data_IF_885216123092
#
_entry.id   IF_885216123092
#
_cell.length_a   1.000
_cell.length_b   1.000
_cell.length_c   1.000
_cell.angle_alpha   90.00
_cell.angle_beta   90.00
_cell.angle_gamma   90.00
#
_symmetry.space_group_name_H-M   'P 1'
#
loop_
_entity.id
_entity.type
_entity.pdbx_description
1 polymer ?
#
# COMPACT_ATOMS: atom_id res chain seq x y z
N UNK A 1 23.40 8.70 47.32
CA UNK A 1 22.80 7.52 46.41
C UNK A 1 21.33 7.38 46.02
N UNK A 2 20.40 7.64 46.89
CA UNK A 2 19.04 7.98 46.78
C UNK A 2 18.43 8.97 45.65
N UNK A 3 19.19 10.04 45.67
CA UNK A 3 18.75 11.30 45.22
C UNK A 3 19.22 11.20 43.79
N UNK A 4 20.31 10.57 43.06
CA UNK A 4 20.46 10.26 41.62
C UNK A 4 19.21 9.34 40.90
N UNK A 5 19.11 8.48 41.88
CA UNK A 5 17.92 7.33 41.63
C UNK A 5 16.75 7.97 41.18
N UNK A 6 16.45 8.55 42.50
CA UNK A 6 15.52 9.85 42.02
C UNK A 6 14.87 10.77 41.09
N UNK A 7 16.38 11.06 40.58
CA UNK A 7 16.73 12.10 39.32
C UNK A 7 16.63 11.48 38.00
N UNK A 8 16.95 9.98 38.04
CA UNK A 8 17.61 8.95 36.90
C UNK A 8 15.75 8.84 36.73
N UNK A 9 15.31 8.14 37.57
CA UNK A 9 13.68 7.90 37.25
C UNK A 9 12.44 9.02 36.96
N UNK A 10 12.88 10.24 37.01
CA UNK A 10 11.91 11.10 36.74
C UNK A 10 12.57 11.67 35.23
N UNK A 11 13.74 11.58 34.78
CA UNK A 11 13.98 11.81 33.59
C UNK A 11 13.62 10.91 32.42
N UNK A 12 13.52 9.32 33.18
CA UNK A 12 13.28 8.29 32.21
C UNK A 12 11.51 8.32 32.18
N UNK A 13 10.89 8.85 33.23
CA UNK A 13 8.85 9.08 33.23
C UNK A 13 9.14 10.28 32.23
N UNK A 14 10.11 11.19 32.19
CA UNK A 14 10.00 12.39 31.43
C UNK A 14 10.00 11.65 29.96
N UNK A 15 10.84 11.31 29.83
CA UNK A 15 11.50 10.74 28.17
C UNK A 15 10.05 9.61 27.92
N UNK A 16 9.54 8.96 28.67
CA UNK A 16 8.53 8.03 28.77
C UNK A 16 7.91 8.83 27.95
N UNK A 17 7.32 9.90 28.87
CA UNK A 17 5.70 10.65 28.69
C UNK A 17 6.15 11.62 27.09
N UNK A 18 7.04 11.86 26.89
CA UNK A 18 7.36 13.14 25.84
C UNK A 18 7.26 11.85 24.65
N UNK A 19 8.02 10.60 24.55
CA UNK A 19 7.41 9.26 23.61
C UNK A 19 5.70 9.21 23.57
N UNK A 20 5.11 9.29 24.91
CA UNK A 20 3.54 9.26 24.25
C UNK A 20 2.78 10.39 23.40
N UNK A 21 3.44 11.46 24.03
CA UNK A 21 3.12 12.62 23.23
C UNK A 21 3.26 12.69 21.66
N UNK A 22 4.35 12.08 21.46
CA UNK A 22 4.55 11.95 20.02
C UNK A 22 3.85 10.87 18.68
N UNK A 23 3.18 10.02 20.35
CA UNK A 23 2.82 8.93 19.06
C UNK A 23 1.22 9.41 18.61
N UNK A 24 0.54 10.11 19.59
CA UNK A 24 -0.21 10.23 18.69
C UNK A 24 -0.87 11.98 18.39
N UNK A 25 0.27 12.67 18.43
CA UNK A 25 0.63 14.08 17.81
C UNK A 25 0.76 14.24 16.53
N UNK A 26 2.04 13.76 16.25
CA UNK A 26 2.42 13.27 15.08
C UNK A 26 1.51 12.94 13.84
N UNK A 27 0.51 11.32 13.87
CA UNK A 27 -0.83 11.95 12.90
C UNK A 27 -2.02 12.41 13.19
N UNK A 28 -2.05 12.90 14.10
CA UNK A 28 -3.08 14.36 14.81
C UNK A 28 -3.01 15.17 13.87
N UNK A 29 -1.85 15.89 14.04
CA UNK A 29 -0.89 17.31 13.28
C UNK A 29 -1.10 17.22 11.77
N UNK A 30 -0.97 16.28 11.13
CA UNK A 30 -0.68 15.72 9.96
C UNK A 30 -2.16 15.48 9.32
N UNK A 31 -3.20 15.13 10.38
CA UNK A 31 -4.19 15.04 10.07
C UNK A 31 -4.91 16.50 10.14
N UNK A 32 -4.56 17.77 10.98
CA UNK A 32 -4.87 18.61 11.54
C UNK A 32 -4.81 19.82 9.87
N UNK A 33 -3.35 19.36 9.03
CA UNK A 33 -2.91 19.73 8.23
C UNK A 33 -3.96 19.48 7.00
N UNK A 34 -4.51 18.51 7.16
CA UNK A 34 -5.61 17.70 5.50
C UNK A 34 -6.69 18.83 6.02
N UNK A 35 -6.84 18.65 7.28
CA UNK A 35 -8.62 19.83 6.87
C UNK A 35 -8.65 20.52 7.20
N UNK A 36 -7.46 21.65 7.08
CA UNK A 36 -6.78 23.18 6.01
C UNK A 36 -6.86 23.08 4.55
N UNK A 37 -6.29 22.09 4.61
CA UNK A 37 -6.31 21.61 2.69
C UNK A 37 -7.07 21.30 2.65
N UNK A 38 -8.24 20.48 2.32
CA UNK A 38 -9.59 20.22 2.41
C UNK A 38 -10.73 21.35 2.50
N UNK A 39 -10.51 22.45 3.38
CA UNK A 39 -11.27 23.34 3.42
C UNK A 39 -10.84 24.47 2.59
N UNK A 40 -9.90 24.45 1.75
CA UNK A 40 -9.03 25.40 0.70
C UNK A 40 -9.33 24.68 -0.34
N UNK A 41 -9.75 23.41 -0.74
CA UNK A 41 -10.02 22.86 -1.86
C UNK A 41 -11.62 22.81 -2.33
N UNK A 42 -12.06 22.74 -3.54
CA UNK A 42 -12.90 22.83 -4.21
C UNK A 42 -13.71 21.07 -3.75
N UNK A 43 -14.78 21.10 -3.40
CA UNK A 43 -15.31 19.69 -3.11
C UNK A 43 -14.58 19.25 -1.90
N UNK A 44 -13.46 19.66 -1.13
CA UNK A 44 -12.89 19.34 -0.27
C UNK A 44 -11.51 18.04 -0.80
N UNK A 45 -11.16 17.53 -2.05
CA UNK A 45 -10.51 16.77 -1.98
C UNK A 45 -10.13 16.74 -4.20
N UNK A 46 -9.30 15.99 -4.38
CA UNK A 46 -9.46 16.03 -5.65
C UNK A 46 -9.10 14.66 -6.39
N UNK A 47 -9.71 14.78 -7.89
CA UNK A 47 -9.60 13.85 -8.38
C UNK A 47 -8.37 12.61 -8.54
N UNK A 48 -8.42 11.26 -8.27
CA UNK A 48 -7.00 10.52 -8.84
C UNK A 48 -6.91 9.67 -10.10
N UNK A 49 -6.31 8.81 -10.31
CA UNK A 49 -6.35 8.49 -11.63
C UNK A 49 -7.55 7.74 -12.19
N UNK A 50 -8.22 7.28 -11.54
CA UNK A 50 -9.32 6.38 -11.53
C UNK A 50 -10.62 7.18 -11.24
N UNK A 51 -10.45 8.41 -10.36
CA UNK A 51 -11.25 9.12 -10.09
C UNK A 51 -12.85 9.49 -10.42
N UNK A 52 -12.83 9.79 -12.09
CA UNK A 52 -14.50 9.70 -12.60
C UNK A 52 -14.54 8.28 -12.86
N UNK A 53 -13.86 7.52 -12.91
CA UNK A 53 -14.70 5.82 -13.00
C UNK A 53 -15.17 5.67 -11.70
N UNK A 54 -15.14 6.24 -10.51
CA UNK A 54 -15.31 5.47 -9.47
C UNK A 54 -16.52 6.67 -8.85
N UNK A 55 -16.49 8.00 -9.04
CA UNK A 55 -17.86 8.54 -9.24
C UNK A 55 -18.63 8.27 -10.04
N UNK A 56 -18.61 8.00 -11.53
CA UNK A 56 -19.92 7.22 -12.16
C UNK A 56 -20.30 6.03 -11.30
N UNK A 57 -19.29 5.18 -11.13
CA UNK A 57 -19.99 3.73 -10.03
C UNK A 57 -20.79 4.54 -8.99
N UNK A 58 -20.40 5.40 -8.18
CA UNK A 58 -21.05 5.59 -7.03
C UNK A 58 -22.64 6.16 -7.46
N UNK A 59 -22.58 7.27 -8.83
CA UNK A 59 -23.70 7.39 -9.22
C UNK A 59 -24.80 6.85 -9.99
N UNK A 60 -24.45 5.52 -10.72
CA UNK A 60 -25.00 4.41 -10.75
C UNK A 60 -25.75 3.66 -9.66
N UNK A 61 -24.88 3.57 -8.48
CA UNK A 61 -25.21 3.26 -6.95
C UNK A 61 -26.62 3.85 -6.67
N UNK A 62 -26.20 5.35 -6.60
CA UNK A 62 -27.25 6.18 -5.95
C UNK A 62 -28.59 5.77 -6.78
N UNK A 63 -28.39 5.83 -8.18
CA UNK A 63 -29.48 6.09 -9.38
C UNK A 63 -30.55 4.91 -9.17
N UNK A 64 -29.46 3.70 -9.27
CA UNK A 64 -30.40 2.39 -9.47
C UNK A 64 -30.38 1.24 -7.67
N UNK A 65 -29.49 1.63 -6.76
CA UNK A 65 -29.34 1.32 -5.52
C UNK A 65 -28.49 0.05 -6.03
N UNK A 66 -27.97 -0.64 -4.58
CA UNK A 66 -26.88 -1.83 -4.39
C UNK A 66 -26.70 -3.11 -5.61
N UNK A 67 -27.94 -3.39 -6.43
CA UNK A 67 -27.55 -4.20 -7.77
C UNK A 67 -27.82 -3.20 -9.12
N UNK A 68 -27.25 -2.27 -8.94
CA UNK A 68 -26.84 -1.25 -10.25
C UNK A 68 -25.97 -1.60 -11.47
N UNK A 69 -26.76 -2.04 -12.65
CA UNK A 69 -26.17 -2.70 -13.49
C UNK A 69 -25.21 -1.76 -14.62
N UNK A 70 -24.85 -0.55 -14.02
CA UNK A 70 -23.87 0.53 -14.76
C UNK A 70 -22.29 -0.56 -14.35
N UNK A 71 -22.14 -0.40 -15.97
CA UNK A 71 -20.78 -0.96 -16.45
C UNK A 71 -19.71 -0.67 -15.67
N UNK A 72 -19.72 0.06 -15.38
CA UNK A 72 -18.01 0.15 -14.12
C UNK A 72 -18.38 -0.59 -13.40
N UNK A 73 -19.39 -0.84 -12.41
CA UNK A 73 -19.28 -1.71 -11.19
C UNK A 73 -19.11 -3.36 -11.50
N UNK A 74 -19.35 -3.49 -13.05
CA UNK A 74 -18.62 -4.75 -13.05
C UNK A 74 -17.49 -4.66 -13.91
N UNK A 75 -16.63 -3.96 -14.47
CA UNK A 75 -15.24 -3.81 -14.92
C UNK A 75 -14.50 -3.49 -14.14
N UNK A 76 -14.79 -2.75 -12.91
CA UNK A 76 -13.84 -2.06 -11.56
C UNK A 76 -14.64 -3.09 -10.89
N UNK A 77 -13.56 -3.06 -9.56
CA UNK A 77 -14.21 -3.35 -8.32
C UNK A 77 -15.66 -2.89 -7.73
N UNK A 78 -17.05 -3.25 -7.40
CA UNK A 78 -17.71 -2.18 -6.77
C UNK A 78 -17.26 -1.60 -5.08
N UNK A 79 -16.67 -2.25 -4.95
CA UNK A 79 -16.58 -1.98 -3.22
C UNK A 79 -16.04 -0.75 -3.34
N UNK A 80 -15.12 0.13 -4.09
CA UNK A 80 -14.72 1.14 -3.27
C UNK A 80 -16.35 2.66 -3.74
N UNK A 81 -17.10 2.29 -5.17
CA UNK A 81 -17.98 3.00 -5.34
C UNK A 81 -18.76 2.76 -4.37
N UNK A 82 -19.42 1.53 -3.60
CA UNK A 82 -19.71 1.68 -2.53
C UNK A 82 -20.04 2.08 -1.31
N UNK A 83 -18.67 1.75 -1.23
CA UNK A 83 -17.48 2.90 0.35
C UNK A 83 -18.76 4.34 -0.09
N UNK A 84 -17.90 4.94 -1.58
CA UNK A 84 -18.20 6.07 -1.75
C UNK A 84 -19.78 6.77 -1.73
N UNK A 85 -20.50 5.91 -2.25
CA UNK A 85 -22.19 5.75 -2.06
C UNK A 85 -22.85 5.71 -0.77
N UNK A 86 -21.83 5.07 0.12
CA UNK A 86 -22.74 4.82 1.58
C UNK A 86 -22.79 6.39 1.91
N UNK A 87 -20.86 6.91 2.00
CA UNK A 87 -20.76 8.32 2.61
C UNK A 87 -21.67 9.21 1.78
N UNK A 88 -22.43 9.26 0.48
CA UNK A 88 -23.29 9.88 -0.09
C UNK A 88 -24.62 10.24 0.51
N UNK A 89 -24.64 8.82 1.12
CA UNK A 89 -25.90 8.88 1.71
C UNK A 89 -26.17 9.71 3.09
N UNK A 90 -25.43 10.66 3.14
CA UNK A 90 -25.54 10.99 4.76
C UNK A 90 -25.09 12.92 4.08
N UNK A 91 -24.33 12.89 2.70
CA UNK A 91 -24.71 14.25 2.09
C UNK A 91 -24.54 14.00 0.43
N UNK A 92 -25.15 14.06 -0.23
CA UNK A 92 -24.44 13.72 -1.57
C UNK A 92 -23.24 14.97 -2.36
N UNK A 93 -24.14 16.54 -1.40
CA UNK A 93 -23.40 17.56 -1.67
C UNK A 93 -21.49 17.79 -1.19
N UNK A 94 -21.29 16.98 0.18
CA UNK A 94 -20.41 16.84 0.75
C UNK A 94 -19.66 16.05 0.44
N UNK A 95 -20.14 14.63 -0.81
CA UNK A 95 -19.90 13.69 -0.74
C UNK A 95 -17.92 13.52 -0.57
N UNK A 96 -17.76 13.89 -1.64
CA UNK A 96 -16.31 14.30 -1.91
C UNK A 96 -15.25 14.29 -0.82
N UNK A 97 -15.85 15.76 0.17
CA UNK A 97 -15.71 16.06 1.77
C UNK A 97 -15.69 15.08 2.58
N UNK A 98 -16.39 14.31 2.85
CA UNK A 98 -16.99 13.26 3.95
C UNK A 98 -15.91 12.02 3.08
N UNK A 99 -15.85 11.53 2.32
CA UNK A 99 -15.07 10.49 1.43
C UNK A 99 -13.11 10.81 2.16
N UNK A 100 -13.08 12.19 1.58
CA UNK A 100 -11.54 12.72 2.19
C UNK A 100 -11.44 13.12 3.19
N UNK A 101 -12.47 13.27 4.41
CA UNK A 101 -12.40 13.08 5.64
C UNK A 101 -12.19 12.11 6.08
N UNK A 102 -12.96 10.81 6.13
CA UNK A 102 -13.03 9.36 6.40
C UNK A 102 -11.53 8.82 6.12
N UNK A 103 -11.09 8.53 4.83
CA UNK A 103 -10.28 8.49 4.47
C UNK A 103 -8.46 8.97 4.81
N UNK A 104 -8.72 10.13 5.20
CA UNK A 104 -7.46 10.62 6.35
C UNK A 104 -7.67 10.64 7.60
N UNK A 105 -9.19 10.58 8.60
CA UNK A 105 -8.96 10.35 9.78
C UNK A 105 -8.46 9.04 10.05
N UNK A 106 -9.00 7.70 8.81
CA UNK A 106 -8.71 6.10 9.16
C UNK A 106 -6.99 6.51 8.64
N UNK A 107 -6.26 7.43 8.14
CA UNK A 107 -4.65 7.05 7.96
C UNK A 107 -4.40 7.27 9.03
N UNK A 108 -5.06 8.26 9.84
CA UNK A 108 -3.91 8.85 10.85
C UNK A 108 -4.28 7.86 12.10
N UNK A 109 -5.44 7.05 12.15
CA UNK A 109 -5.27 6.34 13.16
C UNK A 109 -4.21 4.88 12.35
N UNK A 110 -4.42 4.82 11.53
CA UNK A 110 -3.51 3.26 10.86
C UNK A 110 -2.04 3.48 11.34
N UNK A 111 -1.86 4.58 11.23
CA UNK A 111 -0.08 5.78 11.14
C UNK A 111 -0.13 5.13 12.73
N UNK A 112 -0.49 5.64 13.65
CA UNK A 112 -0.67 6.02 14.71
C UNK A 112 -0.73 4.58 15.22
N UNK A 113 -1.52 3.88 14.96
CA UNK A 113 -1.74 2.40 15.75
C UNK A 113 -0.62 1.23 15.35
N UNK A 114 -0.47 1.78 14.39
CA UNK A 114 1.26 0.77 13.70
C UNK A 114 2.38 1.13 14.44
N UNK A 115 2.81 2.53 14.69
CA UNK A 115 3.84 3.09 15.06
C UNK A 115 3.85 2.54 16.45
N UNK A 116 1.97 2.53 17.58
CA UNK A 116 2.24 2.05 19.05
C UNK A 116 2.93 0.86 19.02
N UNK A 117 2.45 0.23 18.40
CA UNK A 117 2.63 -1.28 18.38
C UNK A 117 4.25 -1.29 18.30
N UNK A 118 5.04 -0.34 17.92
CA UNK A 118 6.48 -0.14 17.83
C UNK A 118 7.17 0.35 19.26
N UNK A 119 6.06 0.54 19.44
CA UNK A 119 6.74 1.35 20.87
C UNK A 119 7.66 0.90 22.27
N UNK A 120 6.81 -0.49 22.30
CA UNK A 120 6.96 -1.36 23.31
C UNK A 120 7.92 -2.48 23.09
N UNK A 121 8.86 -1.77 22.08
CA UNK A 121 9.85 -2.86 21.81
C UNK A 121 11.27 -2.38 21.45
N UNK A 122 12.46 -2.71 21.50
CA UNK A 122 13.52 -2.42 20.75
C UNK A 122 14.04 -1.41 19.93
N UNK A 123 12.73 -1.23 19.09
CA UNK A 123 12.19 -0.46 18.18
C UNK A 123 12.16 1.44 18.62
N UNK A 124 12.07 1.29 19.86
CA UNK A 124 11.35 2.44 20.18
C UNK A 124 12.39 3.85 20.59
N UNK A 125 13.71 3.63 19.68
CA UNK A 125 14.49 4.90 19.98
C UNK A 125 14.32 5.41 18.65
N UNK A 126 13.55 4.64 17.35
CA UNK A 126 13.41 5.02 15.69
C UNK A 126 11.58 5.32 15.53
N UNK A 127 11.16 5.18 16.38
CA UNK A 127 9.52 5.20 16.24
C UNK A 127 9.26 7.15 15.88
N UNK A 128 10.24 8.33 16.48
CA UNK A 128 10.12 9.49 16.22
C UNK A 128 10.10 9.55 14.45
N UNK A 129 10.90 9.15 14.50
CA UNK A 129 11.84 9.49 12.84
C UNK A 129 10.48 8.14 12.11
N UNK A 130 10.32 7.29 12.36
CA UNK A 130 8.97 6.65 11.66
C UNK A 130 8.02 7.33 11.68
N UNK A 131 7.32 7.59 12.71
CA UNK A 131 5.75 8.10 12.67
C UNK A 131 6.03 10.02 11.86
N UNK A 132 6.97 10.28 11.68
CA UNK A 132 7.16 11.44 11.02
C UNK A 132 7.48 10.68 9.43
N UNK A 133 7.88 9.71 9.20
CA UNK A 133 8.53 9.37 7.76
C UNK A 133 6.55 8.53 7.28
N UNK A 134 6.08 8.15 8.18
CA UNK A 134 4.66 7.54 7.35
C UNK A 134 3.70 8.99 7.76
N UNK A 135 3.61 9.66 8.32
CA UNK A 135 2.05 10.05 8.61
C UNK A 135 2.49 11.67 7.46
N UNK A 136 4.07 12.39 7.77
CA UNK A 136 4.50 13.41 6.54
C UNK A 136 4.60 12.91 5.28
N UNK A 137 4.56 11.46 4.92
CA UNK A 137 5.23 11.52 3.51
C UNK A 137 4.29 12.03 2.44
N UNK A 138 4.43 13.43 1.79
CA UNK A 138 3.82 13.70 1.24
C UNK A 138 2.80 12.93 0.38
N UNK A 139 2.73 12.00 -0.60
CA UNK A 139 2.55 10.87 -1.35
C UNK A 139 1.06 10.44 -0.69
N UNK A 140 1.74 9.07 0.15
CA UNK A 140 0.81 8.98 1.37
C UNK A 140 -0.32 10.03 1.90
N UNK A 141 0.38 10.51 2.26
CA UNK A 141 -0.43 11.42 3.33
C UNK A 141 -1.88 12.06 2.23
N UNK A 142 -0.94 13.16 1.48
CA UNK A 142 -2.29 13.79 0.41
C UNK A 142 -2.84 12.86 -0.47
N UNK A 143 -2.48 11.24 -0.86
CA UNK A 143 -3.59 10.80 -1.44
C UNK A 143 -4.74 10.33 -0.69
N UNK A 144 -4.73 10.75 0.70
CA UNK A 144 -5.88 10.34 1.44
C UNK A 144 -7.22 11.61 0.89
N UNK A 145 -6.57 12.68 0.69
CA UNK A 145 -7.70 13.70 -0.19
C UNK A 145 -7.73 13.51 -1.56
N UNK A 146 -7.19 12.45 -2.31
CA UNK A 146 -7.67 11.87 -3.74
C UNK A 146 -9.23 10.89 -3.59
N UNK A 147 -9.58 10.99 -4.84
CA UNK A 147 -10.68 9.99 -5.04
C UNK A 147 -9.93 8.68 -5.29
N UNK A 148 -9.35 7.86 -4.77
CA UNK A 148 -8.66 6.79 -5.19
C UNK A 148 -8.25 5.98 -4.17
N UNK A 149 -8.44 4.76 -4.40
CA UNK A 149 -8.39 3.59 -3.30
C UNK A 149 -7.57 3.78 -2.30
N UNK A 150 -6.47 3.36 -2.84
CA UNK A 150 -4.90 2.91 -2.97
C UNK A 150 -4.70 3.58 -1.48
N UNK A 151 -4.82 5.09 -0.99
CA UNK A 151 -4.49 5.28 0.16
C UNK A 151 -5.19 4.75 1.26
N UNK A 152 -6.79 4.34 1.26
CA UNK A 152 -7.19 3.55 1.52
C UNK A 152 -6.75 2.35 2.52
N UNK A 153 -5.96 1.44 1.44
CA UNK A 153 -5.78 0.48 1.19
C UNK A 153 -3.89 0.44 2.21
N UNK A 154 -3.60 1.36 1.50
CA UNK A 154 -1.88 1.89 2.46
C UNK A 154 -2.92 2.08 4.02
N UNK A 155 -3.81 2.93 4.27
CA UNK A 155 -4.77 2.53 5.91
C UNK A 155 -4.47 0.85 6.25
N UNK A 156 -5.09 0.15 5.41
CA UNK A 156 -5.74 -0.91 5.90
C UNK A 156 -4.25 -2.00 6.14
N UNK A 157 -3.06 -1.73 5.20
CA UNK A 157 -2.16 -2.89 5.05
C UNK A 157 -1.19 -2.46 6.90
N UNK A 158 -1.08 -0.61 7.30
CA UNK A 158 -0.76 -0.63 8.12
C UNK A 158 -1.22 -1.23 9.08
N UNK A 159 -2.55 -0.62 9.76
CA UNK A 159 -3.62 -1.37 10.28
C UNK A 159 -3.16 -2.92 10.77
N UNK A 160 -3.26 -3.85 9.44
CA UNK A 160 -3.35 -4.89 9.30
C UNK A 160 -1.57 -5.50 10.14
N UNK A 161 -0.45 -4.88 9.59
CA UNK A 161 0.57 -5.25 10.20
C UNK A 161 0.47 -4.51 11.80
N UNK A 162 0.15 -3.76 11.90
CA UNK A 162 -0.31 -3.41 13.56
C UNK A 162 -0.44 -4.29 14.14
N UNK A 163 -1.92 -4.99 13.70
CA UNK A 163 -2.83 -5.69 14.29
C UNK A 163 -1.96 -7.21 14.91
N UNK A 164 -1.29 -7.37 13.29
CA UNK A 164 -0.36 -8.53 13.59
C UNK A 164 0.98 -8.77 14.31
N UNK A 165 1.56 -7.38 14.54
CA UNK A 165 2.66 -7.31 15.96
C UNK A 165 2.44 -6.97 16.99
N UNK A 166 1.19 -6.01 17.10
CA UNK A 166 0.28 -6.27 18.41
C UNK A 166 0.05 -8.60 18.71
N UNK A 167 -0.20 -8.67 18.12
CA UNK A 167 -0.70 -10.06 18.21
C UNK A 167 0.85 -11.45 18.70
N UNK A 168 1.53 -10.44 18.44
CA UNK A 168 3.05 -11.52 18.40
C UNK A 168 3.48 -10.75 19.53
N UNK A 169 3.23 -10.01 20.41
CA UNK A 169 3.83 -9.19 22.06
C UNK A 169 3.94 -10.15 23.08
N UNK A 170 2.71 -10.65 23.00
CA UNK A 170 2.23 -10.99 24.05
C UNK A 170 1.80 -12.63 24.03
N UNK A 171 2.22 -13.79 24.33
CA UNK A 171 1.82 -15.08 24.73
C UNK A 171 0.34 -15.15 25.13
N UNK A 172 -0.58 -14.64 24.73
CA UNK A 172 -1.83 -14.43 24.93
C UNK A 172 -2.64 -14.91 23.15
N UNK A 173 -3.28 -16.27 24.25
CA UNK A 173 -4.38 -16.50 22.75
C UNK A 173 -5.23 -15.81 22.25
N UNK A 174 -5.82 -15.36 23.10
CA UNK A 174 -7.23 -14.28 23.39
C UNK A 174 -6.13 -13.28 22.00
N UNK A 175 -5.73 -12.42 22.05
CA UNK A 175 -4.74 -12.12 21.23
C UNK A 175 -4.53 -12.20 19.80
N UNK A 176 -4.47 -13.50 19.76
CA UNK A 176 -4.16 -14.13 18.26
C UNK A 176 -5.88 -14.31 17.95
N UNK A 177 -6.73 -15.07 18.67
CA UNK A 177 -7.99 -14.89 18.54
C UNK A 177 -8.81 -13.67 17.70
N UNK A 178 -8.45 -12.45 18.76
CA UNK A 178 -8.45 -10.94 18.29
C UNK A 178 -8.40 -10.89 17.19
N UNK A 179 -7.10 -10.64 16.89
CA UNK A 179 -5.87 -10.31 15.83
C UNK A 179 -6.34 -10.80 14.23
N UNK A 180 -6.59 -12.55 14.20
CA UNK A 180 -7.35 -13.17 13.46
C UNK A 180 -8.32 -12.77 13.16
N UNK A 181 -9.45 -12.54 13.59
CA UNK A 181 -10.89 -11.59 13.25
C UNK A 181 -10.56 -10.65 13.01
N UNK A 182 -9.66 -9.51 13.15
CA UNK A 182 -9.72 -8.05 13.58
C UNK A 182 -8.43 -7.83 11.64
N UNK A 183 -7.76 -9.13 11.68
CA UNK A 183 -6.73 -9.23 9.77
C UNK A 183 -7.54 -9.53 9.21
N UNK A 184 -8.74 -10.73 9.20
CA UNK A 184 -9.63 -10.79 8.77
C UNK A 184 -10.48 -9.97 8.26
N UNK A 185 -11.36 -8.52 9.26
CA UNK A 185 -12.37 -7.96 8.77
C UNK A 185 -11.62 -7.00 7.88
N UNK A 186 -10.32 -6.34 8.16
CA UNK A 186 -9.26 -5.22 7.65
C UNK A 186 -8.70 -6.07 6.45
N UNK A 187 -8.69 -7.05 5.91
CA UNK A 187 -8.33 -7.87 4.78
C UNK A 187 -9.88 -7.98 4.01
N UNK A 188 -10.96 -8.03 4.33
CA UNK A 188 -12.11 -7.95 3.88
C UNK A 188 -12.09 -6.69 3.36
N UNK A 189 -12.57 -5.54 3.96
CA UNK A 189 -12.66 -4.02 3.63
C UNK A 189 -11.38 -3.79 2.56
N UNK A 190 -10.22 -3.90 2.48
CA UNK A 190 -8.90 -4.46 1.65
C UNK A 190 -9.55 -4.64 -0.07
N UNK A 191 -9.94 -6.11 0.29
CA UNK A 191 -10.39 -7.40 -0.44
C UNK A 191 -12.09 -7.04 -1.84
N UNK A 192 -12.95 -6.07 -0.61
CA UNK A 192 -13.61 -5.60 -1.38
C UNK A 192 -13.44 -4.38 -2.23
N UNK A 193 -12.54 -3.47 -1.96
CA UNK A 193 -12.32 -2.38 -2.28
C UNK A 193 -11.29 -2.63 -3.78
N UNK A 194 -10.19 -3.40 -3.09
CA UNK A 194 -9.64 -4.04 -4.61
C UNK A 194 -8.86 -5.43 -4.50
N UNK A 195 -9.99 -6.30 -5.28
CA UNK A 195 -9.58 -8.39 -5.33
C UNK A 195 -8.42 -8.77 -5.69
N UNK A 196 -7.23 -7.74 -5.97
CA UNK A 196 -5.85 -8.09 -6.12
C UNK A 196 -5.34 -8.84 -4.63
N UNK A 197 -6.03 -7.66 -3.59
CA UNK A 197 -5.40 -7.94 -1.78
C UNK A 197 -6.00 -9.29 -1.57
N UNK A 198 -6.80 -10.19 -2.27
CA UNK A 198 -6.88 -11.89 -1.68
C UNK A 198 -5.94 -12.27 -1.65
N UNK A 199 -5.30 -12.67 -2.76
CA UNK A 199 -3.70 -13.28 -3.13
C UNK A 199 -2.84 -12.14 -1.82
N UNK A 200 -2.55 -11.32 -1.46
CA UNK A 200 -2.15 -11.17 -0.63
C UNK A 200 -2.00 -10.45 1.10
N UNK A 201 -3.41 -11.25 1.24
CA UNK A 201 -4.16 -11.72 2.38
C UNK A 201 -3.57 -12.77 2.38
N UNK A 202 -3.86 -13.54 1.79
CA UNK A 202 -3.66 -15.20 1.98
C UNK A 202 -2.08 -15.05 2.36
N UNK A 203 -1.23 -14.71 1.31
CA UNK A 203 0.07 -14.87 1.66
C UNK A 203 0.56 -14.20 3.12
N UNK A 204 -0.32 -13.36 3.64
CA UNK A 204 0.31 -12.73 4.47
C UNK A 204 -0.30 -13.38 5.77
N UNK A 205 -1.65 -14.09 5.38
CA UNK A 205 -1.98 -15.42 6.97
C UNK A 205 -0.98 -16.12 6.69
N UNK A 206 -0.41 -17.08 5.80
CA UNK A 206 0.30 -18.41 5.58
C UNK A 206 1.66 -17.77 6.16
N UNK A 207 2.27 -16.93 6.21
CA UNK A 207 3.83 -16.14 6.77
C UNK A 207 3.02 -15.77 8.13
N UNK A 208 2.22 -15.41 8.43
CA UNK A 208 1.98 -15.05 10.21
C UNK A 208 1.41 -16.32 11.01
N UNK A 209 1.08 -17.08 10.30
CA UNK A 209 0.64 -18.74 10.85
C UNK A 209 2.10 -19.36 10.94
N UNK A 210 2.77 -19.42 9.96
CA UNK A 210 4.44 -19.95 9.65
C UNK A 210 5.04 -19.33 10.97
N UNK A 211 5.28 -18.43 11.35
CA UNK A 211 5.94 -17.02 12.81
C UNK A 211 5.30 -18.68 13.69
N UNK A 212 4.49 -19.43 14.02
CA UNK A 212 4.50 -20.25 15.37
C UNK A 212 4.02 -21.73 14.69
N UNK A 213 4.73 -22.10 15.73
CA UNK A 213 5.11 -23.25 16.10
C UNK A 213 3.90 -24.49 16.18
N UNK A 214 2.91 -24.01 16.94
CA UNK A 214 1.35 -24.95 17.26
C UNK A 214 0.34 -24.25 15.98
N UNK A 215 -0.10 -25.76 15.59
CA UNK A 215 -0.49 -25.95 14.30
C UNK A 215 -2.13 -25.59 14.96
N UNK A 216 -2.26 -25.64 16.14
CA UNK A 216 -4.12 -25.07 16.35
C UNK A 216 -3.44 -23.71 16.11
N UNK A 217 -2.61 -23.04 16.75
CA UNK A 217 -2.67 -21.31 16.21
C UNK A 217 -2.55 -20.88 14.66
N UNK A 218 -1.79 -22.13 14.12
CA UNK A 218 -1.61 -21.73 12.72
C UNK A 218 -3.26 -21.72 11.76
N UNK A 219 -3.99 -23.10 12.25
CA UNK A 219 -5.30 -22.95 11.55
C UNK A 219 -6.43 -21.90 12.03
N UNK A 220 -6.29 -21.45 13.56
CA UNK A 220 -7.03 -20.47 13.79
C UNK A 220 -6.96 -19.17 12.74
N UNK A 221 -5.59 -18.66 12.34
CA UNK A 221 -4.94 -17.96 12.22
C UNK A 221 -5.43 -17.86 10.27
N UNK A 222 -5.07 -18.99 9.78
CA UNK A 222 -5.57 -19.20 8.40
C UNK A 222 -7.09 -19.39 8.06
N UNK A 223 -7.79 -19.94 8.61
CA UNK A 223 -9.56 -20.30 9.07
C UNK A 223 -10.06 -18.96 9.37
N UNK A 224 -9.30 -18.44 10.52
CA UNK A 224 -10.17 -16.87 10.79
C UNK A 224 -9.62 -15.62 9.85
N UNK A 225 -8.53 -15.39 9.36
CA UNK A 225 -8.69 -14.56 8.62
C UNK A 225 -8.83 -14.59 7.33
N UNK A 226 -8.99 -16.00 6.60
CA UNK A 226 -9.39 -16.52 5.01
C UNK A 226 -10.64 -16.38 4.82
N UNK A 227 -11.20 -17.16 6.07
CA UNK A 227 -12.76 -17.48 6.14
C UNK A 227 -13.35 -15.78 6.18
N UNK A 228 -13.10 -14.96 7.07
CA UNK A 228 -13.68 -13.94 6.86
C UNK A 228 -13.32 -12.69 6.14
N UNK A 229 -12.31 -12.76 5.39
CA UNK A 229 -11.96 -11.68 4.43
C UNK A 229 -12.49 -12.04 2.99
N UNK A 230 -13.01 -13.80 2.89
CA UNK A 230 -13.66 -14.43 2.05
C UNK A 230 -15.14 -13.98 1.85
N UNK A 231 -15.72 -13.36 2.95
CA UNK A 231 -16.83 -12.44 2.62
C UNK A 231 -17.27 -11.26 2.01
N UNK A 232 -16.11 -10.49 1.87
CA UNK A 232 -15.99 -9.64 0.72
C UNK A 232 -16.45 -10.21 -0.80
N UNK A 233 -15.57 -10.36 -1.37
CA UNK A 233 -15.45 -10.86 -2.94
C UNK A 233 -16.54 -12.21 -2.94
N UNK A 234 -17.11 -12.74 -1.97
CA UNK A 234 -18.80 -13.56 -2.05
C UNK A 234 -19.33 -12.48 -2.42
N UNK A 235 -19.80 -11.44 -1.14
CA UNK A 235 -20.98 -10.41 -1.71
C UNK A 235 -20.36 -9.41 -2.84
N UNK A 236 -19.63 -9.12 -3.43
CA UNK A 236 -19.35 -8.91 -4.83
C UNK A 236 -19.87 -9.74 -6.30
N UNK A 237 -19.79 -11.31 -5.58
CA UNK A 237 -19.89 -11.89 -7.02
C UNK A 237 -21.26 -12.48 -6.76
N UNK A 238 -21.93 -12.39 -5.55
CA UNK A 238 -23.80 -12.23 -5.16
C UNK A 238 -24.24 -11.36 -5.71
N UNK A 239 -23.80 -9.78 -5.55
CA UNK A 239 -24.18 -8.78 -6.48
C UNK A 239 -23.80 -9.04 -8.27
N UNK A 240 -23.00 -9.25 -8.35
CA UNK A 240 -23.07 -9.26 -9.89
C UNK A 240 -23.35 -10.05 -10.77
N UNK A 241 -23.85 -11.37 -10.00
CA UNK A 241 -24.86 -12.58 -10.45
C UNK A 241 -25.98 -12.08 -10.54
N UNK A 242 -26.80 -11.05 -9.13
CA UNK A 242 -27.96 -10.22 -9.76
C UNK A 242 -28.48 -9.00 -10.55
N UNK A 243 -26.77 -8.03 -10.50
CA UNK A 243 -26.92 -7.43 -11.38
C UNK A 243 -27.07 -6.92 -13.06
N UNK A 244 -25.57 -8.35 -13.39
CA UNK A 244 -25.14 -7.94 -14.24
C UNK A 244 -25.20 -9.85 -14.91
N UNK A 245 -25.74 -11.03 -14.52
CA UNK A 245 -25.86 -11.85 -14.58
C UNK A 245 -24.32 -12.80 -14.40
N UNK A 246 -23.48 -12.60 -14.00
CA UNK A 246 -22.20 -13.20 -14.19
C UNK A 246 -21.12 -13.00 -12.67
N UNK A 247 -20.68 -14.56 -12.28
CA UNK A 247 -20.44 -14.82 -11.20
C UNK A 247 -18.58 -14.50 -11.32
N UNK A 248 -18.58 -13.09 -11.41
CA UNK A 248 -17.32 -12.13 -11.38
C UNK A 248 -17.29 -11.25 -9.83
N UNK A 249 -15.94 -10.56 -9.72
CA UNK A 249 -15.80 -9.93 -8.79
C UNK A 249 -15.66 -8.36 -9.25
N UNK A 250 -14.46 -8.43 -10.34
CA UNK A 250 -14.10 -7.89 -11.40
C UNK A 250 -13.82 -8.17 -13.20
N UNK A 251 -14.06 -7.42 -13.88
CA UNK A 251 -13.17 -7.91 -15.20
C UNK A 251 -12.43 -7.18 -15.80
N UNK A 252 -11.37 -6.72 -15.15
CA UNK A 252 -10.20 -6.07 -15.36
C UNK A 252 -8.62 -6.58 -15.47
N UNK A 253 -8.74 -7.59 -14.97
CA UNK A 253 -7.31 -8.66 -14.92
C UNK A 253 -6.56 -8.58 -15.99
N UNK A 254 -7.77 -8.96 -17.20
CA UNK A 254 -6.93 -9.12 -18.68
C UNK A 254 -6.62 -8.17 -19.18
N UNK A 255 -7.51 -6.81 -18.73
CA UNK A 255 -7.48 -5.45 -20.06
C UNK A 255 -6.10 -5.08 -19.32
N UNK A 256 -5.67 -4.95 -17.65
CA UNK A 256 -4.45 -4.39 -17.31
C UNK A 256 -3.33 -5.20 -17.64
N UNK A 257 -3.40 -6.88 -18.01
CA UNK A 257 -2.39 -7.67 -18.25
C UNK A 257 -2.13 -7.11 -19.86
N UNK A 258 -3.03 -6.95 -20.78
CA UNK A 258 -3.01 -6.96 -21.59
C UNK A 258 -2.24 -5.41 -22.34
N UNK A 259 -2.51 -4.37 -21.05
CA UNK A 259 -1.67 -3.31 -21.32
C UNK A 259 -0.13 -3.08 -21.16
N UNK A 260 0.00 -4.11 -20.59
CA UNK A 260 1.51 -4.55 -19.89
C UNK A 260 2.01 -5.69 -20.76
N UNK A 261 1.69 -6.04 -21.76
CA UNK A 261 1.91 -7.28 -22.80
C UNK A 261 1.79 -6.92 -24.37
N UNK A 262 2.80 -7.71 -24.77
CA UNK A 262 2.93 -7.23 -26.21
C UNK A 262 4.52 -6.74 -26.69
N UNK A 263 4.46 -7.01 -28.37
CA UNK A 263 5.91 -7.15 -28.70
C UNK A 263 6.37 -5.55 -28.79
N UNK A 264 5.99 -4.70 -28.37
CA UNK A 264 6.19 -3.34 -28.85
C UNK A 264 6.01 -2.07 -27.39
N UNK A 265 5.57 -3.19 -26.67
CA UNK A 265 5.39 -1.91 -25.38
C UNK A 265 6.23 -2.18 -24.15
N UNK A 266 6.38 -1.28 -23.61
CA UNK A 266 7.38 -0.90 -22.59
C UNK A 266 6.96 -1.90 -21.53
N UNK A 267 5.57 -2.36 -21.26
CA UNK A 267 5.22 -2.85 -20.35
C UNK A 267 4.71 -1.95 -19.24
N UNK A 268 4.70 -0.77 -19.59
CA UNK A 268 4.09 0.16 -18.50
C UNK A 268 3.03 0.82 -18.62
N UNK A 269 2.64 2.26 -18.03
CA UNK A 269 1.09 3.13 -18.35
C UNK A 269 2.00 4.45 -18.68
N UNK A 270 1.48 5.10 -20.01
CA UNK A 270 0.32 4.21 -20.87
C UNK A 270 0.89 3.13 -22.14
N UNK A 271 0.16 2.37 -22.64
CA UNK A 271 0.23 1.58 -23.61
C UNK A 271 0.91 2.40 -24.60
N UNK A 272 2.06 1.25 -25.12
CA UNK A 272 2.85 1.58 -26.32
C UNK A 272 2.54 -0.06 -27.28
N UNK A 273 2.79 0.57 -28.72
CA UNK A 273 2.35 -0.59 -29.69
C UNK A 273 0.83 -1.36 -29.86
N UNK A 274 0.91 -2.41 -30.26
CA UNK A 274 -0.39 -3.33 -30.57
C UNK A 274 -0.64 -4.10 -29.25
N UNK A 275 -1.71 -4.39 -28.79
CA UNK A 275 -1.91 -5.18 -27.54
C UNK A 275 -1.84 -6.95 -28.12
N UNK A 276 -1.84 -7.56 -27.41
CA UNK A 276 -1.46 -8.72 -27.88
C UNK A 276 -2.87 -9.13 -28.39
N UNK A 277 -2.53 -10.01 -29.52
CA UNK A 277 -4.23 -10.19 -30.28
C UNK A 277 -4.35 -11.88 -29.52
N UNK A 278 -5.98 -11.17 -29.14
CA UNK A 278 -6.92 -12.02 -29.03
C UNK A 278 -8.06 -12.27 -29.26
N UNK A 279 -8.62 -13.02 -30.12
CA UNK A 279 -9.74 -12.92 -31.22
C UNK A 279 -10.86 -13.60 -29.70
N UNK A 280 -11.89 -13.02 -30.17
CA UNK A 280 -13.16 -13.40 -29.43
C UNK A 280 -13.76 -14.80 -29.90
N UNK A 281 -14.18 -15.33 -28.66
CA UNK A 281 -14.62 -16.83 -29.13
C UNK A 281 -16.39 -16.77 -29.47
N UNK A 282 -16.80 -17.34 -30.62
CA UNK A 282 -18.14 -16.91 -30.94
C UNK A 282 -18.94 -17.80 -29.85
N UNK A 283 -20.19 -17.11 -29.61
CA UNK A 283 -20.97 -16.07 -30.25
C UNK A 283 -20.39 -14.83 -29.95
N UNK A 284 -19.72 -14.61 -29.11
CA UNK A 284 -18.97 -13.10 -28.50
C UNK A 284 -18.18 -12.33 -29.82
N UNK A 285 -18.69 -11.03 -30.32
CA UNK A 285 -17.86 -9.63 -30.72
C UNK A 285 -16.70 -9.71 -30.62
N UNK A 286 -16.10 -9.87 -28.70
CA UNK A 286 -15.11 -9.04 -28.40
C UNK A 286 -14.74 -10.20 -27.66
N UNK A 287 -13.17 -10.29 -26.70
CA UNK A 287 -12.76 -11.51 -26.18
C UNK A 287 -13.22 -10.43 -24.55
N UNK A 288 -13.46 -11.70 -23.92
CA UNK A 288 -13.52 -11.56 -22.71
C UNK A 288 -12.48 -11.96 -21.93
N UNK A 289 -12.56 -10.64 -20.60
CA UNK A 289 -11.74 -10.74 -19.49
C UNK A 289 -10.67 -11.61 -18.89
N UNK A 290 -11.41 -12.93 -19.06
CA UNK A 290 -10.23 -13.90 -18.74
C UNK A 290 -10.00 -14.87 -20.35
N UNK A 291 -10.74 -14.47 -21.65
CA UNK A 291 -9.66 -14.77 -22.53
C UNK A 291 -8.11 -14.09 -22.90
N UNK A 292 -8.60 -12.75 -22.48
CA UNK A 292 -6.89 -11.67 -22.57
C UNK A 292 -6.19 -12.49 -21.56
N UNK A 293 -6.54 -12.82 -20.58
CA UNK A 293 -5.88 -13.27 -19.41
C UNK A 293 -5.05 -14.49 -20.21
N UNK A 294 -5.66 -15.62 -20.69
CA UNK A 294 -5.40 -16.49 -21.32
C UNK A 294 -4.12 -16.29 -22.89
N UNK A 295 -4.52 -15.61 -23.82
CA UNK A 295 -3.67 -15.17 -24.46
C UNK A 295 -2.50 -13.83 -24.17
N UNK A 296 -2.32 -13.22 -22.93
CA UNK A 296 -1.26 -13.21 -22.48
C UNK A 296 -0.22 -14.18 -21.68
N UNK A 297 -1.36 -14.78 -21.16
CA UNK A 297 0.02 -15.81 -20.70
C UNK A 297 0.48 -16.66 -21.58
N UNK A 298 -0.19 -17.39 -22.57
CA UNK A 298 -0.24 -17.91 -23.90
C UNK A 298 0.88 -17.08 -24.70
N UNK A 299 1.35 -15.51 -24.69
CA UNK A 299 2.47 -14.78 -25.25
C UNK A 299 3.25 -15.08 -24.39
N UNK A 300 3.21 -14.63 -23.41
CA UNK A 300 4.41 -14.31 -22.21
C UNK A 300 5.36 -16.24 -22.57
N UNK A 301 4.57 -17.40 -22.51
CA UNK A 301 5.04 -18.37 -22.65
C UNK A 301 5.83 -18.72 -24.48
N UNK A 302 5.32 -18.08 -25.01
CA UNK A 302 5.72 -18.07 -26.57
C UNK A 302 6.81 -17.27 -26.67
N UNK A 303 6.98 -16.18 -25.96
CA UNK A 303 8.06 -14.77 -26.14
C UNK A 303 8.67 -15.04 -24.98
N UNK A 304 9.77 -15.32 -24.00
CA UNK A 304 10.38 -16.03 -23.14
C UNK A 304 11.37 -14.98 -23.06
N UNK A 305 11.62 -14.29 -23.87
CA UNK A 305 13.10 -13.61 -23.37
C UNK A 305 12.19 -11.65 -23.34
N UNK A 306 11.32 -11.80 -24.55
CA UNK A 306 10.54 -10.60 -24.62
C UNK A 306 9.57 -10.48 -22.88
N UNK A 307 9.07 -11.44 -22.48
CA UNK A 307 8.40 -11.61 -21.25
C UNK A 307 9.61 -11.14 -20.42
N UNK A 308 11.07 -11.66 -20.09
CA UNK A 308 11.81 -11.57 -19.13
C UNK A 308 11.99 -9.72 -19.06
N UNK A 309 12.38 -9.29 -20.42
CA UNK A 309 12.36 -7.40 -20.35
C UNK A 309 11.40 -6.91 -19.86
N UNK A 310 10.32 -7.51 -20.30
CA UNK A 310 8.95 -6.75 -19.88
C UNK A 310 8.91 -6.36 -18.50
N UNK A 311 9.13 -8.06 -17.64
CA UNK A 311 9.08 -8.39 -15.94
C UNK A 311 10.23 -7.43 -15.75
N UNK A 312 10.96 -7.10 -15.90
CA UNK A 312 12.23 -6.22 -15.22
C UNK A 312 11.93 -4.98 -15.24
N UNK A 313 11.38 -4.30 -16.45
CA UNK A 313 10.78 -3.06 -17.58
C UNK A 313 9.71 -2.53 -16.13
N UNK A 314 8.44 -3.62 -15.74
CA UNK A 314 7.40 -3.03 -15.07
C UNK A 314 8.61 -3.60 -13.73
N UNK A 315 8.52 -4.27 -13.17
CA UNK A 315 9.57 -4.06 -11.80
C UNK A 315 10.22 -2.55 -12.08
N UNK A 316 11.21 -1.61 -12.74
CA UNK A 316 11.24 -0.64 -12.57
C UNK A 316 10.34 0.27 -12.49
N UNK A 317 9.32 0.39 -13.23
CA UNK A 317 8.18 0.80 -13.15
C UNK A 317 7.47 1.50 -11.93
N UNK A 318 7.41 0.04 -11.36
CA UNK A 318 6.83 0.04 -10.15
C UNK A 318 7.48 0.67 -9.13
N UNK A 319 8.84 1.25 -8.90
CA UNK A 319 9.41 1.81 -8.00
C UNK A 319 10.04 3.29 -9.18
N UNK A 320 9.21 3.30 -9.97
CA UNK A 320 9.79 4.41 -10.82
C UNK A 320 9.20 6.31 -9.54
N UNK A 321 10.01 7.45 -9.97
CA UNK A 321 9.38 8.59 -8.99
C UNK A 321 8.15 9.06 -9.87
N UNK A 322 7.35 9.46 -9.36
CA UNK A 322 5.58 10.08 -9.78
C UNK A 322 5.48 11.05 -11.18
N UNK A 323 6.91 11.98 -11.27
CA UNK A 323 7.21 12.46 -12.23
C UNK A 323 9.02 12.74 -12.85
N UNK A 324 9.38 13.20 -14.00
CA UNK A 324 10.48 13.23 -13.97
C UNK A 324 10.52 12.51 -15.15
N UNK A 325 12.25 11.55 -15.37
CA UNK A 325 12.31 11.14 -16.79
C UNK A 325 12.28 9.95 -16.40
N UNK A 326 12.50 9.27 -15.63
CA UNK A 326 12.14 7.79 -14.76
C UNK A 326 10.10 7.64 -14.88
N UNK A 327 9.47 8.66 -14.53
CA UNK A 327 8.50 8.01 -14.09
C UNK A 327 7.71 7.44 -14.80
N UNK A 328 7.02 6.39 -14.17
CA UNK A 328 6.48 5.51 -15.26
C UNK A 328 4.85 5.08 -14.36
N UNK A 329 3.40 5.22 -14.89
CA UNK A 329 2.40 4.77 -14.36
C UNK A 329 0.86 6.22 -14.37
N UNK A 330 0.22 5.91 -13.07
CA UNK A 330 -0.84 6.65 -13.33
C UNK A 330 -0.96 8.00 -12.35
N UNK A 331 -0.02 8.60 -11.71
CA UNK A 331 0.09 9.43 -10.49
C UNK A 331 0.15 10.74 -11.05
N UNK A 332 0.03 10.92 -13.23
CA UNK A 332 0.09 11.90 -13.20
C UNK A 332 -0.66 13.37 -11.94
N UNK A 333 -1.76 12.75 -11.75
CA UNK A 333 -2.65 13.66 -10.80
C UNK A 333 -2.58 13.46 -9.09
N UNK A 334 -1.27 13.31 -8.65
CA UNK A 334 -0.71 13.18 -7.65
C UNK A 334 -0.49 13.94 -6.67
N UNK A 335 -1.26 14.85 -5.82
CA UNK A 335 -1.38 15.73 -5.05
C UNK A 335 0.02 16.78 -4.94
N UNK A 336 0.59 15.43 -4.46
CA UNK A 336 2.41 16.26 -4.16
C UNK A 336 3.11 17.13 -5.41
N UNK A 337 2.54 16.71 -6.51
CA UNK A 337 2.99 17.18 -8.01
C UNK A 337 2.64 18.56 -8.10
N UNK A 338 1.55 19.12 -7.53
CA UNK A 338 0.85 20.37 -7.01
C UNK A 338 1.88 21.57 -6.50
N UNK A 339 2.99 21.00 -5.83
CA UNK A 339 3.95 21.97 -4.96
C UNK A 339 5.46 21.26 -5.10
N UNK A 340 4.92 20.41 -5.99
CA UNK A 340 6.68 19.65 -5.96
C UNK A 340 7.56 20.55 -7.05
N UNK A 341 8.80 21.12 -5.73
CA UNK A 341 9.78 21.90 -6.31
C UNK A 341 10.92 21.49 -7.72
N UNK A 342 10.57 20.26 -8.06
CA UNK A 342 11.31 19.88 -9.42
C UNK A 342 10.24 20.17 -10.13
N UNK A 343 8.87 19.68 -9.90
CA UNK A 343 8.30 20.40 -11.11
C UNK A 343 8.07 21.42 -11.62
N UNK A 344 8.04 22.54 -10.19
CA UNK A 344 8.06 23.94 -10.74
C UNK A 344 9.84 24.47 -10.58
N UNK A 345 10.74 23.95 -11.33
CA UNK A 345 12.26 24.03 -11.68
C UNK A 345 11.58 23.57 -12.92
N UNK A 346 11.29 22.52 -13.66
CA UNK A 346 11.07 21.35 -15.06
C UNK A 346 9.88 22.68 -15.55
N UNK A 347 8.88 23.23 -15.13
CA UNK A 347 8.37 24.38 -16.00
C UNK A 347 8.62 25.71 -16.02
N UNK A 348 9.77 26.38 -15.00
CA UNK A 348 9.94 27.76 -14.81
C UNK A 348 10.83 28.35 -15.70
N UNK A 349 11.85 27.26 -16.79
CA UNK A 349 12.53 27.46 -17.97
C UNK A 349 12.67 26.25 -18.59
N UNK A 350 13.71 26.68 -19.48
CA UNK A 350 14.06 25.61 -20.35
C UNK A 350 15.48 25.10 -19.73
N UNK A 351 16.60 25.80 -19.05
CA UNK A 351 16.93 25.03 -18.34
C UNK A 351 16.89 24.12 -17.16
N UNK A 352 16.19 25.12 -16.54
CA UNK A 352 15.54 23.83 -15.67
C UNK A 352 14.37 22.87 -15.75
N UNK A 353 13.89 22.91 -17.27
CA UNK A 353 13.68 21.64 -17.96
C UNK A 353 14.70 20.66 -18.32
N UNK A 354 15.61 21.28 -18.95
CA UNK A 354 16.65 20.47 -19.32
C UNK A 354 17.25 19.90 -17.21
N UNK A 355 17.99 20.35 -16.83
CA UNK A 355 18.20 19.99 -15.46
C UNK A 355 17.06 18.82 -14.91
N UNK A 356 16.21 18.86 -14.96
CA UNK A 356 15.42 17.92 -14.24
C UNK A 356 14.85 16.73 -15.63
N UNK A 357 14.45 16.95 -16.59
CA UNK A 357 14.25 16.11 -17.59
C UNK A 357 15.28 15.28 -18.76
N UNK A 358 16.49 16.04 -18.60
CA UNK A 358 17.80 15.45 -19.18
C UNK A 358 18.49 14.41 -18.35
N UNK A 359 19.77 14.39 -19.07
CA UNK A 359 20.84 13.27 -18.05
C UNK A 359 21.30 13.40 -16.45
N UNK A 360 21.07 14.80 -15.92
CA UNK A 360 21.78 14.95 -14.42
C UNK A 360 20.04 14.37 -13.95
N UNK A 361 18.86 15.04 -14.74
CA UNK A 361 17.63 14.23 -14.07
C UNK A 361 17.96 12.66 -13.79
N UNK A 362 17.70 12.04 -15.56
CA UNK A 362 17.99 10.70 -14.99
C UNK A 362 18.72 9.97 -14.05
N UNK A 363 20.25 10.50 -13.97
CA UNK A 363 21.13 9.81 -13.14
C UNK A 363 20.52 10.03 -11.80
N UNK A 364 20.05 11.46 -11.21
CA UNK A 364 19.47 11.39 -10.13
C UNK A 364 17.94 10.54 -9.91
N UNK A 365 17.37 10.24 -10.58
CA UNK A 365 16.07 9.74 -10.49
C UNK A 365 16.92 8.36 -10.38
N UNK A 366 17.62 7.88 -11.25
CA UNK A 366 18.30 6.46 -10.97
C UNK A 366 18.35 6.22 -9.70
N UNK A 367 19.55 6.79 -9.48
CA UNK A 367 19.63 7.05 -7.82
C UNK A 367 18.87 7.05 -6.86
N UNK A 368 17.82 7.58 -6.88
CA UNK A 368 16.28 7.71 -5.83
C UNK A 368 15.73 6.32 -5.83
N UNK A 369 15.83 5.88 -7.18
CA UNK A 369 14.99 3.96 -7.73
C UNK A 369 15.61 3.55 -6.64
N UNK A 370 17.18 3.29 -7.25
CA UNK A 370 17.99 2.24 -6.35
C UNK A 370 18.37 2.58 -5.05
N UNK A 371 18.09 3.73 -4.88
CA UNK A 371 18.65 4.05 -3.05
C UNK A 371 17.17 3.81 -2.12
N UNK A 372 15.93 4.02 -3.00
CA UNK A 372 14.92 3.57 -2.04
C UNK A 372 14.97 1.57 -2.10
N UNK A 373 15.07 1.17 -3.17
CA UNK A 373 15.06 -0.58 -3.04
C UNK A 373 16.51 -0.44 -2.49
N UNK A 374 17.50 -0.53 -2.28
CA UNK A 374 18.85 -0.52 -1.15
C UNK A 374 18.28 -0.13 0.17
N UNK A 375 17.57 0.71 0.10
CA UNK A 375 17.85 1.47 1.78
C UNK A 375 16.17 0.43 2.76
N UNK A 376 15.68 0.25 1.58
CA UNK A 376 14.47 -1.23 2.20
C UNK A 376 14.91 -2.76 2.58
N UNK A 377 15.71 -2.82 1.28
CA UNK A 377 16.64 -4.79 1.41
C UNK A 377 17.96 -4.11 3.20
N UNK A 378 18.52 -3.08 3.41
CA UNK A 378 19.25 -2.67 3.92
C UNK A 378 18.39 -3.04 5.66
N UNK A 379 17.09 -2.18 5.25
CA UNK A 379 16.66 -2.10 6.85
C UNK A 379 16.17 -3.57 6.80
N UNK A 380 15.52 -4.71 6.26
CA UNK A 380 15.01 -5.43 6.38
C UNK A 380 15.92 -6.81 6.62
N UNK A 381 17.20 -6.91 6.43
CA UNK A 381 18.51 -7.36 6.66
C UNK A 381 18.93 -6.95 8.12
N UNK A 382 18.58 -5.76 8.51
CA UNK A 382 19.35 -5.08 9.63
C UNK A 382 18.45 -5.46 10.72
N UNK A 383 16.59 -4.96 10.30
CA UNK A 383 15.77 -5.85 11.38
C UNK A 383 15.69 -7.18 11.81
N UNK A 384 15.63 -7.98 10.72
CA UNK A 384 16.11 -9.63 10.65
C UNK A 384 17.44 -10.11 11.53
N UNK A 385 18.86 -9.21 11.38
CA UNK A 385 19.22 -9.81 12.35
C UNK A 385 19.21 -9.10 13.61
N UNK A 386 18.20 -8.37 14.28
CA UNK A 386 18.08 -8.48 15.83
C UNK A 386 17.55 -9.54 16.07
N UNK A 387 17.24 -10.99 15.50
CA UNK A 387 16.70 -12.06 15.95
C UNK A 387 14.87 -12.03 17.00
N UNK A 388 14.71 -13.05 17.19
CA UNK A 388 13.18 -12.77 17.57
C UNK A 388 12.22 -12.58 17.17
N UNK A 389 10.89 -11.54 17.64
CA UNK A 389 10.09 -10.41 17.15
C UNK A 389 10.42 -9.79 15.87
N UNK A 390 11.45 -9.32 15.85
CA UNK A 390 12.00 -8.43 14.93
C UNK A 390 12.27 -9.12 13.87
N UNK A 391 12.80 -10.06 13.38
CA UNK A 391 13.06 -10.61 12.49
C UNK A 391 11.67 -11.00 11.83
N UNK A 392 10.42 -11.52 12.89
CA UNK A 392 8.81 -11.33 12.15
C UNK A 392 8.47 -10.39 11.65
N UNK A 393 9.04 -9.26 12.32
CA UNK A 393 8.53 -7.50 11.64
C UNK A 393 9.05 -7.09 10.52
N UNK A 394 10.22 -7.99 10.33
CA UNK A 394 10.96 -8.10 9.25
C UNK A 394 10.27 -8.44 7.74
N UNK A 395 9.91 -9.75 8.30
CA UNK A 395 9.45 -10.48 7.04
C UNK A 395 7.89 -10.13 6.71
N UNK A 396 7.01 -9.67 7.76
CA UNK A 396 5.58 -9.22 7.69
C UNK A 396 5.35 -7.92 6.82
N UNK A 397 6.28 -6.92 6.70
CA UNK A 397 6.65 -5.85 6.46
C UNK A 397 7.37 -5.59 5.01
N UNK A 398 8.38 -6.87 4.98
CA UNK A 398 8.44 -7.03 3.16
C UNK A 398 7.66 -7.48 2.60
N UNK A 399 7.48 -8.97 2.76
CA UNK A 399 6.84 -9.95 2.13
C UNK A 399 5.41 -9.39 1.58
N UNK A 400 4.89 -8.13 1.87
CA UNK A 400 3.54 -7.79 1.29
C UNK A 400 4.25 -6.99 -0.09
N UNK A 401 5.05 -6.05 0.45
CA UNK A 401 5.76 -5.12 -0.69
C UNK A 401 6.40 -5.90 -2.04
N UNK A 402 7.24 -6.82 -1.66
CA UNK A 402 7.81 -8.22 -2.66
C UNK A 402 6.64 -8.73 -3.61
N UNK A 403 5.19 -9.38 -2.80
CA UNK A 403 4.32 -9.57 -3.39
C UNK A 403 3.64 -8.64 -4.34
N UNK A 404 3.14 -7.08 -3.72
CA UNK A 404 2.62 -6.45 -4.86
C UNK A 404 3.76 -6.13 -5.86
N UNK A 405 4.95 -5.82 -5.82
CA UNK A 405 5.90 -5.81 -6.28
C UNK A 405 5.88 -6.77 -7.71
N UNK A 406 6.05 -7.81 -7.39
CA UNK A 406 5.66 -9.24 -8.21
C UNK A 406 4.72 -8.87 -9.11
N UNK A 407 2.92 -8.87 -8.42
CA UNK A 407 1.99 -9.19 -8.75
C UNK A 407 2.07 -7.84 -10.12
N UNK A 408 2.93 -6.54 -9.84
CA UNK A 408 2.76 -5.43 -10.96
C UNK A 408 3.64 -6.04 -12.21
N UNK A 409 4.63 -6.95 -12.14
CA UNK A 409 5.93 -7.26 -13.08
C UNK A 409 4.69 -8.25 -13.45
N UNK A 410 3.71 -9.15 -13.13
CA UNK A 410 3.01 -10.59 -14.21
C UNK A 410 1.58 -9.39 -14.62
N UNK A 411 1.21 -8.50 -14.28
CA UNK A 411 0.12 -7.36 -14.87
C UNK A 411 0.78 -6.14 -15.56
N UNK A 412 0.58 -5.56 -15.05
CA UNK A 412 1.42 -3.60 -15.72
C UNK A 412 2.27 -3.09 -15.15
N UNK A 413 3.06 -2.59 -15.12
CA UNK A 413 3.77 -1.78 -14.43
C UNK A 413 3.54 0.16 -14.20
N UNK A 414 3.07 0.17 -12.77
CA UNK A 414 2.75 1.08 -12.38
C UNK A 414 3.44 1.66 -11.23
N UNK A 415 3.64 2.71 -11.38
CA UNK A 415 4.08 3.25 -9.98
C UNK A 415 3.07 3.64 -8.90
N UNK A 416 1.73 3.33 -9.02
CA UNK A 416 0.43 3.59 -8.31
C UNK A 416 0.13 2.70 -7.74
N UNK A 417 0.37 1.50 -7.99
CA UNK A 417 0.65 0.69 -7.39
C UNK A 417 1.28 0.14 -5.83
N UNK A 418 2.38 0.85 -5.95
CA UNK A 418 3.43 0.77 -4.80
C UNK A 418 2.65 1.76 -3.70
N UNK A 419 1.69 2.40 -3.53
CA UNK A 419 1.34 3.24 -2.56
C UNK A 419 0.42 2.38 -1.37
N UNK A 420 0.10 1.48 -2.03
CA UNK A 420 -1.18 0.41 -0.96
C UNK A 420 0.01 -0.04 0.24
N UNK A 421 1.45 -0.04 -0.69
CA UNK A 421 2.36 -0.54 0.60
C UNK A 421 3.40 -0.33 1.30
N UNK A 422 3.85 1.34 0.26
CA UNK A 422 4.43 1.91 0.46
C UNK A 422 4.80 2.74 2.10
N UNK A 423 3.51 2.44 2.79
CA UNK A 423 4.09 2.96 4.37
C UNK A 423 5.12 2.02 5.08
N UNK A 424 4.69 0.28 4.65
CA UNK A 424 5.96 -0.64 5.20
C UNK A 424 6.95 -0.41 4.10
N UNK A 425 7.58 -0.13 3.16
CA UNK A 425 8.71 0.53 2.63
C UNK A 425 8.86 1.18 3.02
N UNK A 426 8.51 2.32 3.67
CA UNK A 426 9.05 3.81 3.95
C UNK A 426 9.67 3.55 5.70
N UNK A 427 8.44 2.72 5.99
CA UNK A 427 8.77 2.05 7.48
C UNK A 427 10.98 1.07 7.69
N UNK A 428 10.66 0.27 6.52
CA UNK A 428 12.22 -0.65 6.30
C UNK A 428 12.86 0.72 5.56
N UNK A 429 13.14 1.53 4.86
CA UNK A 429 13.87 2.90 4.34
C UNK A 429 14.28 3.36 5.63
N UNK A 430 13.52 3.87 6.68
CA UNK A 430 13.54 4.35 7.54
C UNK A 430 14.77 3.19 8.60
N UNK A 431 14.66 2.30 8.74
CA UNK A 431 15.35 0.89 9.77
C UNK A 431 16.79 1.17 8.48
N UNK A 432 16.46 0.92 7.36
CA UNK A 432 17.76 0.94 6.78
C UNK A 432 18.72 2.84 6.73
N UNK A 433 18.12 3.59 6.98
CA UNK A 433 18.91 4.62 7.57
C UNK A 433 19.65 4.55 8.95
N UNK A 434 18.79 3.89 9.80
CA UNK A 434 19.42 3.68 11.19
C UNK A 434 20.45 2.48 10.75
N UNK A 435 20.60 1.22 10.33
CA UNK A 435 21.37 0.24 10.18
C UNK A 435 22.47 1.38 9.53
N UNK A 436 22.74 1.88 8.24
CA UNK A 436 23.83 2.94 8.03
C UNK A 436 24.26 3.43 9.30
N UNK A 437 23.66 4.61 9.85
CA UNK A 437 24.46 5.41 10.70
C UNK A 437 25.12 4.49 12.20
N UNK A 438 24.32 3.14 12.14
CA UNK A 438 25.10 2.06 12.85
C UNK A 438 26.12 1.88 12.90
N UNK A 439 26.52 1.50 11.10
CA UNK A 439 28.07 1.09 10.65
C UNK A 439 28.63 1.99 10.54
N UNK A 440 28.38 3.37 10.96
CA UNK A 440 29.25 4.22 9.96
C UNK A 440 29.52 4.68 12.04
N UNK A 441 29.17 4.07 13.01
CA UNK A 441 29.32 4.47 14.10
C UNK A 441 30.25 3.59 15.06
N UNK A 442 29.75 1.98 14.48
CA UNK A 442 30.21 1.06 15.24
C UNK A 442 31.44 -0.03 14.00
N UNK A 443 31.42 0.94 13.05
CA UNK A 443 31.98 -0.08 12.25
C UNK A 443 31.71 -1.45 11.78
N UNK A 444 30.13 -2.09 12.01
CA UNK A 444 29.76 -3.12 11.72
C UNK A 444 28.09 -3.08 11.74
N UNK A 445 27.71 -3.70 11.08
CA UNK A 445 25.93 -4.41 11.33
C UNK A 445 25.64 -4.98 12.21
N UNK A 446 26.44 -5.44 13.42
CA UNK A 446 26.22 -6.16 14.36
C UNK A 446 25.94 -5.71 15.34
N UNK A 447 24.69 -5.75 15.76
CA UNK A 447 23.82 -5.55 16.87
C UNK A 447 24.08 -5.90 17.97
N UNK A 448 24.91 -5.41 18.98
CA UNK A 448 25.06 -6.28 20.28
C UNK A 448 24.17 -7.17 20.66
N UNK A 449 24.65 -8.38 20.41
CA UNK A 449 24.04 -9.78 21.23
C UNK A 449 23.72 -9.22 22.70
N UNK A 450 23.03 -8.79 23.31
CA UNK A 450 22.80 -9.73 24.61
C UNK A 450 23.58 -10.33 25.27
N UNK A 451 24.11 -10.85 26.34
CA UNK A 451 24.39 -11.85 27.02
C UNK A 451 23.33 -12.57 27.39
N UNK A 452 22.14 -12.22 27.62
CA UNK A 452 20.91 -12.98 28.35
C UNK A 452 19.59 -13.85 27.15
N UNK A 453 20.80 -14.17 26.54
CA UNK A 453 19.88 -15.21 25.33
C UNK A 453 19.44 -16.91 25.55
N UNK A 454 20.57 -17.06 26.84
CA UNK A 454 20.60 -17.53 27.68
C UNK A 454 19.76 -18.11 29.03
N UNK A 455 18.63 -17.59 28.63
CA UNK A 455 17.26 -18.02 29.98
C UNK A 455 16.22 -17.39 29.14
N UNK A 456 15.08 -17.65 28.50
CA UNK A 456 13.31 -17.58 28.53
C UNK A 456 13.11 -18.43 27.26
#
# INVERSE_FOLDING_TARGET
MASKSKAARQQVSKKSNKVNFYLWAIPLLAFVIKLIVMGNTTGGGWLGSDGESWLAGADGLLKQGYYSDASVLSYMPAGYPILIWLLAKLSVVNGVWLLSFFQSAFYAFASFYFVKQLRDTKLRPYIFLIAIAIAFNPTLSLSTLVIGYESLLSSCMLLTMGLIINSMQLADTHKIYFGAISVGAVSAIASFVQPRWILTTVVIAVVWALMYKNRKVQVVILVGVIGIMAIAPALTIQRNIQSVDKAVIASILGSNMAVGAGDETSGGYPHTGPVVPCEPVPPATAPSDSDLVKCVVKWYASHPVKAMRLFINKGFFFWSPWSGPLGEGTMARNPWLKFNPLENISKGSQQGNDLVNKLPGKIISFAWVMGCISMMFIGFFWLRSMKGIYAKIAYVTLVPVVLTWLVAMGTVGDHRYRIPTMGLSVFLQVMGYFALRHKVKTRSFAVALEPSAKAR
#
